data_IF_618141450439
#
_entry.id   IF_618141450439
#
_cell.length_a   1.000
_cell.length_b   1.000
_cell.length_c   1.000
_cell.angle_alpha   90.00
_cell.angle_beta   90.00
_cell.angle_gamma   90.00
#
_symmetry.space_group_name_H-M   'P 1'
#
loop_
_entity.id
_entity.type
_entity.pdbx_description
1 polymer ?
#
# COMPACT_ATOMS: atom_id res chain seq x y z
N UNK A 1 23.40 -11.51 21.27
CA UNK A 1 23.74 -12.61 20.61
C UNK A 1 23.64 -12.17 19.06
N UNK A 2 23.70 -12.80 17.90
CA UNK A 2 23.64 -12.63 16.31
C UNK A 2 22.58 -12.35 15.96
N UNK A 3 22.58 -11.72 15.07
CA UNK A 3 21.26 -12.13 13.98
C UNK A 3 20.35 -13.45 13.61
N UNK A 4 21.12 -14.26 13.27
CA UNK A 4 21.19 -15.78 12.96
C UNK A 4 20.61 -16.30 14.20
N UNK A 5 20.78 -15.99 15.67
CA UNK A 5 21.27 -16.48 16.95
C UNK A 5 19.44 -16.09 17.45
N UNK A 6 19.23 -15.19 16.81
CA UNK A 6 17.79 -13.97 17.44
C UNK A 6 16.70 -14.70 16.51
N UNK A 7 16.97 -14.92 15.54
CA UNK A 7 16.39 -15.62 14.14
C UNK A 7 15.34 -16.85 14.57
N UNK A 8 16.72 -17.96 14.96
CA UNK A 8 16.38 -18.65 15.60
C UNK A 8 15.39 -18.66 16.88
N UNK A 9 15.58 -18.20 17.89
CA UNK A 9 15.06 -18.23 18.64
C UNK A 9 13.68 -17.15 19.11
N UNK A 10 13.77 -16.08 17.93
CA UNK A 10 12.24 -15.89 18.06
C UNK A 10 11.50 -16.73 17.01
N UNK A 11 11.89 -16.95 15.95
CA UNK A 11 11.24 -17.70 14.73
C UNK A 11 10.84 -16.78 13.52
N UNK A 12 11.50 -15.19 13.64
CA UNK A 12 11.41 -14.22 12.99
C UNK A 12 12.56 -14.24 12.00
N UNK A 13 12.21 -14.80 10.29
CA UNK A 13 13.53 -14.82 9.79
C UNK A 13 14.43 -13.27 9.49
N UNK A 14 16.05 -13.26 9.09
CA UNK A 14 16.48 -12.50 9.34
C UNK A 14 16.35 -11.18 8.80
N UNK A 15 16.08 -11.46 7.35
CA UNK A 15 14.65 -10.18 6.17
C UNK A 15 14.69 -9.72 7.11
N UNK A 16 13.00 -10.22 7.91
CA UNK A 16 12.31 -9.33 8.49
C UNK A 16 13.07 -8.92 9.47
N UNK A 17 13.63 -9.03 10.31
CA UNK A 17 14.28 -8.36 11.14
C UNK A 17 15.36 -6.90 11.09
N UNK A 18 16.19 -7.36 9.83
CA UNK A 18 16.61 -5.83 9.25
C UNK A 18 15.05 -5.04 8.32
N UNK A 19 14.14 -5.76 8.58
CA UNK A 19 13.07 -4.70 8.01
C UNK A 19 12.40 -4.01 9.39
N UNK A 20 12.39 -4.65 10.65
CA UNK A 20 11.83 -4.38 11.58
C UNK A 20 12.54 -3.22 12.43
N UNK A 21 13.98 -3.74 11.88
CA UNK A 21 14.75 -2.25 12.16
C UNK A 21 15.41 -1.01 11.52
N UNK A 22 14.94 -0.93 10.63
CA UNK A 22 14.35 -0.29 9.39
C UNK A 22 13.09 0.62 9.25
N UNK A 23 12.02 -0.41 9.90
CA UNK A 23 11.09 0.41 10.17
C UNK A 23 10.78 1.14 11.89
N UNK A 24 12.06 0.95 12.69
CA UNK A 24 12.39 1.77 13.71
C UNK A 24 11.57 0.94 15.27
N UNK A 25 10.95 -0.80 14.80
CA UNK A 25 10.34 -1.59 15.74
C UNK A 25 11.83 -2.24 16.66
N UNK A 26 12.73 -2.04 16.23
CA UNK A 26 13.93 -2.62 16.90
C UNK A 26 14.96 -1.57 16.51
N UNK A 27 16.20 -1.42 17.86
CA UNK A 27 17.13 -1.04 18.14
C UNK A 27 17.96 -1.75 18.19
N UNK A 28 19.19 -2.39 17.81
CA UNK A 28 20.13 -3.65 18.97
C UNK A 28 21.01 -2.89 18.86
N UNK A 29 21.61 -2.82 19.96
CA UNK A 29 22.76 -2.68 20.48
C UNK A 29 23.97 -2.96 19.08
N UNK A 30 25.03 -1.63 19.28
CA UNK A 30 26.14 -2.36 18.36
C UNK A 30 27.20 -2.94 19.25
N UNK A 31 28.36 -3.89 18.77
CA UNK A 31 29.46 -3.96 18.99
C UNK A 31 30.42 -2.77 19.08
N UNK A 32 31.05 -2.34 20.35
CA UNK A 32 32.12 -1.26 20.23
C UNK A 32 33.44 -1.58 19.16
N UNK A 33 33.71 -3.05 19.37
CA UNK A 33 34.84 -3.11 18.39
C UNK A 33 34.58 -3.16 17.07
N UNK A 34 33.49 -3.80 16.62
CA UNK A 34 33.60 -4.22 15.12
C UNK A 34 32.16 -3.89 14.30
N UNK A 35 31.33 -2.70 15.30
CA UNK A 35 29.72 -2.16 14.42
C UNK A 35 29.07 -3.47 14.34
N UNK A 36 29.02 -5.01 14.72
CA UNK A 36 27.91 -5.81 14.38
C UNK A 36 27.07 -5.66 15.44
N UNK A 37 25.45 -5.97 14.90
CA UNK A 37 24.34 -5.94 15.59
C UNK A 37 24.49 -6.89 16.79
N UNK A 38 24.05 -6.86 18.22
CA UNK A 38 23.45 -7.51 19.09
C UNK A 38 22.38 -7.47 20.01
N UNK A 39 21.97 -8.68 19.40
CA UNK A 39 20.67 -8.57 19.65
C UNK A 39 20.46 -9.04 21.31
N UNK A 40 19.99 -8.49 22.19
CA UNK A 40 19.42 -8.71 23.59
C UNK A 40 17.81 -9.90 23.90
N UNK A 41 18.16 -10.48 24.52
CA UNK A 41 17.17 -11.31 25.26
C UNK A 41 15.80 -10.25 24.96
N UNK A 42 15.69 -8.94 25.68
CA UNK A 42 14.55 -8.25 25.20
C UNK A 42 14.32 -7.66 24.08
N UNK A 43 15.10 -7.88 22.64
CA UNK A 43 14.65 -7.68 21.29
C UNK A 43 13.82 -8.73 20.87
N UNK A 44 14.55 -10.10 21.47
CA UNK A 44 13.81 -11.44 21.37
C UNK A 44 12.62 -11.77 21.64
N UNK A 45 12.21 -10.71 22.92
CA UNK A 45 10.90 -11.05 23.38
C UNK A 45 10.11 -10.10 22.32
N UNK A 46 10.84 -8.77 22.11
CA UNK A 46 10.29 -7.87 21.18
C UNK A 46 9.88 -8.60 19.45
N UNK A 47 10.59 -9.06 19.20
CA UNK A 47 10.53 -9.90 17.87
C UNK A 47 9.60 -10.82 17.90
N UNK A 48 9.30 -11.79 19.16
CA UNK A 48 7.84 -12.63 19.43
C UNK A 48 7.09 -12.11 19.56
N UNK A 49 6.46 -11.03 20.11
CA UNK A 49 5.77 -10.08 20.26
C UNK A 49 4.61 -9.33 18.86
N UNK A 50 6.16 -8.68 17.67
CA UNK A 50 5.75 -8.50 16.56
C UNK A 50 5.43 -9.08 15.56
N UNK A 51 6.10 -10.50 16.06
CA UNK A 51 5.58 -11.89 14.90
C UNK A 51 3.88 -12.35 15.06
N UNK A 52 3.78 -12.53 16.90
CA UNK A 52 2.23 -12.52 17.02
C UNK A 52 1.14 -11.87 16.57
N UNK A 53 1.56 -10.07 17.17
CA UNK A 53 0.83 -9.39 16.62
C UNK A 53 0.91 -9.24 14.83
N UNK A 54 1.50 -9.51 13.86
CA UNK A 54 1.69 -9.76 12.71
C UNK A 54 0.76 -10.85 12.35
N UNK A 55 0.84 -11.94 12.70
CA UNK A 55 -0.14 -13.25 12.90
C UNK A 55 -1.61 -12.71 12.61
N UNK A 56 -1.97 -11.56 13.97
CA UNK A 56 -3.38 -11.47 13.95
C UNK A 56 -3.46 -9.91 12.51
N UNK A 57 -2.17 -10.10 11.30
CA UNK A 57 -2.77 -8.72 10.45
C UNK A 57 -2.46 -7.35 11.10
N UNK A 58 -2.45 -6.99 12.28
CA UNK A 58 -1.82 -6.14 13.19
C UNK A 58 -0.98 -5.21 11.94
N UNK A 59 -1.10 -4.08 11.59
CA UNK A 59 -0.13 -2.59 11.04
C UNK A 59 0.91 -2.74 11.94
N UNK A 60 2.45 -2.82 10.76
CA UNK A 60 3.54 -2.62 11.68
C UNK A 60 3.59 -1.14 12.42
N UNK A 61 2.80 0.00 11.57
CA UNK A 61 3.21 1.19 12.15
C UNK A 61 2.27 0.94 13.78
N UNK A 62 0.78 0.34 13.67
CA UNK A 62 0.46 -0.11 15.10
C UNK A 62 1.32 -0.82 15.79
N UNK A 63 1.55 -2.03 15.37
CA UNK A 63 2.97 -2.68 16.42
C UNK A 63 3.98 -1.64 17.07
N UNK A 64 4.55 -0.58 16.09
CA UNK A 64 5.18 0.27 16.41
C UNK A 64 4.89 1.13 18.02
N UNK A 65 3.45 1.87 17.75
CA UNK A 65 3.29 2.11 18.48
C UNK A 65 2.65 1.66 19.99
N UNK A 66 2.42 -0.05 19.92
CA UNK A 66 2.18 -0.48 21.35
C UNK A 66 3.29 -0.57 21.81
N UNK A 67 4.89 -1.34 21.06
CA UNK A 67 6.08 -1.39 21.42
C UNK A 67 6.73 0.25 22.36
N UNK A 68 6.66 0.98 22.00
CA UNK A 68 7.05 2.06 22.55
C UNK A 68 5.89 2.66 23.21
N UNK A 69 4.97 1.78 23.88
CA UNK A 69 4.09 2.30 24.83
C UNK A 69 2.94 3.22 24.63
N UNK A 70 2.91 3.85 23.25
CA UNK A 70 2.04 4.63 23.36
C UNK A 70 0.70 4.42 22.95
N UNK A 71 0.39 3.52 22.43
CA UNK A 71 -0.80 2.80 22.20
C UNK A 71 -1.08 1.36 23.24
N UNK A 72 -2.29 1.09 24.45
CA UNK A 72 -1.95 0.28 24.83
C UNK A 72 -2.45 -1.02 24.25
N UNK A 73 -1.53 -2.37 24.13
CA UNK A 73 -1.86 -3.24 23.80
C UNK A 73 -3.31 -3.72 24.21
N UNK A 74 -4.26 -3.92 24.89
CA UNK A 74 -5.75 -3.89 24.62
C UNK A 74 -6.56 -3.15 23.86
N UNK A 75 -6.19 -2.16 23.63
CA UNK A 75 -6.77 -1.03 22.60
C UNK A 75 -6.55 -1.15 21.23
N UNK A 76 -4.91 -1.38 21.03
CA UNK A 76 -4.51 -2.40 19.99
C UNK A 76 -5.24 -3.50 19.62
N UNK A 77 -5.64 -4.52 20.49
CA UNK A 77 -6.16 -5.33 19.96
C UNK A 77 -7.45 -5.24 19.68
N UNK A 78 -8.44 -4.70 20.38
CA UNK A 78 -9.75 -3.99 20.01
C UNK A 78 -10.07 -3.45 19.18
N UNK A 79 -9.02 -2.38 18.37
CA UNK A 79 -9.08 -2.05 17.07
C UNK A 79 -9.04 -3.44 16.43
N UNK A 80 -8.11 -3.98 16.22
CA UNK A 80 -7.77 -5.06 15.28
C UNK A 80 -9.12 -6.02 15.22
N UNK A 81 -9.75 -6.62 16.42
CA UNK A 81 -10.80 -7.63 16.63
C UNK A 81 -11.73 -6.60 15.48
N UNK A 82 -12.55 -5.37 15.83
CA UNK A 82 -12.66 -4.62 14.74
C UNK A 82 -12.79 -4.72 13.78
N UNK A 83 -11.59 -4.80 13.47
CA UNK A 83 -10.77 -4.43 11.83
C UNK A 83 -11.04 -6.11 11.10
N UNK A 84 -11.44 -7.19 12.04
CA UNK A 84 -11.22 -8.54 11.72
C UNK A 84 -12.73 -8.83 11.13
N UNK A 85 -13.58 -8.40 12.61
CA UNK A 85 -15.06 -8.60 12.40
C UNK A 85 -15.62 -7.83 11.10
N UNK A 86 -15.20 -6.63 10.41
CA UNK A 86 -15.56 -6.32 9.15
C UNK A 86 -15.70 -6.60 8.31
N UNK A 87 -13.83 -6.79 8.12
CA UNK A 87 -13.31 -8.05 7.35
C UNK A 87 -14.23 -9.14 7.11
N UNK A 88 -14.31 -9.58 8.17
CA UNK A 88 -15.61 -11.37 8.19
C UNK A 88 -16.86 -10.83 7.66
N UNK A 89 -16.94 -9.53 7.93
CA UNK A 89 -18.87 -9.38 7.32
C UNK A 89 -18.60 -9.40 5.44
N UNK A 90 -17.43 -8.67 5.51
CA UNK A 90 -17.26 -8.43 3.96
C UNK A 90 -16.92 -9.64 3.12
N UNK A 91 -16.11 -10.68 3.85
CA UNK A 91 -15.79 -11.83 3.24
C UNK A 91 -17.21 -13.06 2.60
N UNK A 92 -18.02 -12.27 4.13
CA UNK A 92 -19.66 -13.25 4.52
C UNK A 92 -20.21 -12.85 3.04
N UNK A 93 -20.77 -11.92 2.59
CA UNK A 93 -21.80 -11.17 1.90
C UNK A 93 -21.00 -11.38 0.03
N UNK A 94 -19.85 -11.36 0.25
CA UNK A 94 -19.37 -11.67 -1.12
C UNK A 94 -19.23 -13.14 -1.34
N UNK A 95 -19.14 -14.23 -0.35
CA UNK A 95 -19.25 -15.36 -0.38
C UNK A 95 -21.26 -16.10 -0.69
N UNK A 96 -22.33 -14.93 -0.03
CA UNK A 96 -23.22 -15.08 -0.37
C UNK A 96 -23.73 -14.92 -1.45
N UNK A 97 -23.06 -13.82 -2.36
CA UNK A 97 -23.23 -13.47 -3.81
C UNK A 97 -22.75 -14.40 -4.60
N UNK A 98 -21.26 -14.74 -4.36
CA UNK A 98 -20.93 -16.06 -5.45
C UNK A 98 -21.97 -16.97 -5.00
N UNK A 99 -22.09 -16.97 -4.45
CA UNK A 99 -23.55 -18.71 -4.01
C UNK A 99 -24.51 -18.41 -4.89
N UNK A 100 -25.17 -17.16 -4.73
CA UNK A 100 -26.34 -16.45 -5.62
C UNK A 100 -26.22 -16.66 -6.79
N UNK A 101 -24.71 -16.39 -7.75
CA UNK A 101 -24.17 -16.37 -9.26
C UNK A 101 -23.89 -17.42 -9.84
N UNK A 102 -24.14 -18.67 -8.60
CA UNK A 102 -23.40 -19.89 -9.02
C UNK A 102 -24.87 -20.82 -8.98
N UNK A 103 -25.81 -20.38 -8.06
CA UNK A 103 -27.02 -21.05 -8.12
C UNK A 103 -28.08 -21.17 -9.88
N UNK A 104 -27.30 -19.99 -10.32
CA UNK A 104 -28.09 -19.50 -11.46
C UNK A 104 -27.32 -20.32 -12.49
N UNK A 105 -28.39 -20.52 -13.99
CA UNK A 105 -28.14 -21.90 -14.73
C UNK A 105 -27.60 -20.29 -15.75
N UNK A 106 -27.01 -19.16 -16.01
CA UNK A 106 -26.87 -18.59 -16.76
C UNK A 106 -25.53 -17.91 -16.81
N UNK A 107 -25.27 -17.73 -18.21
CA UNK A 107 -23.87 -17.56 -18.77
C UNK A 107 -23.50 -16.01 -17.95
N UNK A 108 -22.22 -15.31 -18.83
CA UNK A 108 -21.89 -14.20 -18.30
C UNK A 108 -22.79 -13.17 -19.27
N UNK A 109 -22.84 -13.70 -20.49
CA UNK A 109 -23.62 -13.07 -21.65
C UNK A 109 -24.66 -12.39 -21.11
N UNK A 110 -25.45 -13.57 -19.97
CA UNK A 110 -26.80 -13.36 -19.94
C UNK A 110 -27.46 -12.48 -18.37
N UNK A 111 -25.71 -12.23 -18.00
CA UNK A 111 -25.84 -11.39 -16.61
C UNK A 111 -26.01 -9.94 -16.49
N UNK A 112 -27.29 -9.51 -15.68
CA UNK A 112 -27.41 -8.36 -16.04
C UNK A 112 -26.63 -7.57 -14.96
N UNK A 113 -24.80 -7.14 -14.95
CA UNK A 113 -24.04 -6.62 -14.98
C UNK A 113 -24.12 -5.28 -14.24
N UNK A 114 -25.14 -4.46 -14.21
CA UNK A 114 -25.10 -2.96 -14.05
C UNK A 114 -26.16 -2.96 -12.74
N UNK A 115 -27.21 -4.15 -12.61
CA UNK A 115 -27.40 -4.58 -11.40
C UNK A 115 -26.95 -4.85 -10.72
N UNK A 116 -26.55 -5.85 -10.57
CA UNK A 116 -25.44 -6.53 -9.87
C UNK A 116 -24.72 -5.46 -9.26
N UNK A 117 -23.97 -4.94 -9.45
CA UNK A 117 -23.01 -3.44 -9.46
C UNK A 117 -23.89 -2.21 -8.74
N UNK A 118 -25.13 -2.15 -9.13
CA UNK A 118 -25.98 -1.40 -8.18
C UNK A 118 -26.30 -1.73 -6.96
N UNK A 119 -26.77 -3.08 -7.03
CA UNK A 119 -26.46 -3.90 -5.78
C UNK A 119 -25.02 -4.18 -4.53
N UNK A 120 -24.01 -4.30 -5.30
CA UNK A 120 -23.11 -4.41 -5.00
C UNK A 120 -22.79 -2.68 -3.74
N UNK A 121 -22.83 -1.59 -4.75
CA UNK A 121 -22.43 -0.30 -4.39
C UNK A 121 -24.08 0.49 -3.62
N UNK A 122 -24.85 -0.54 -3.25
CA UNK A 122 -25.86 0.14 -2.17
C UNK A 122 -25.62 0.04 -1.22
N UNK A 123 -25.91 1.02 -0.20
CA UNK A 123 -25.30 1.71 0.81
C UNK A 123 -26.57 0.42 2.10
N UNK A 124 -27.14 -0.41 1.61
CA UNK A 124 -27.96 -1.20 2.64
C UNK A 124 -27.06 -2.10 3.23
N UNK A 125 -28.02 -2.72 4.23
CA UNK A 125 -27.05 -3.85 5.39
C UNK A 125 -25.92 -4.79 4.33
N UNK A 126 -26.61 -5.15 3.09
CA UNK A 126 -25.54 -6.29 2.49
C UNK A 126 -25.15 -5.80 1.09
N UNK A 127 -25.07 -4.56 1.01
CA UNK A 127 -24.27 -3.66 -0.19
C UNK A 127 -23.05 -2.84 -0.14
N UNK A 128 -22.94 -2.42 1.10
CA UNK A 128 -21.95 -1.14 1.56
C UNK A 128 -20.74 -1.97 1.79
N UNK A 129 -20.65 -3.12 1.49
CA UNK A 129 -19.07 -3.61 2.03
C UNK A 129 -18.22 -3.64 0.88
N UNK A 130 -18.65 -3.49 -1.06
CA UNK A 130 -17.76 -3.14 -2.14
C UNK A 130 -17.20 -1.63 -1.91
N UNK A 131 -17.32 -0.91 -1.48
CA UNK A 131 -17.20 0.55 -1.63
C UNK A 131 -15.22 0.78 -0.97
N UNK A 132 -15.02 -0.19 -0.37
CA UNK A 132 -13.94 -0.15 -0.37
C UNK A 132 -12.59 -0.93 -1.19
N UNK A 133 -13.68 -2.08 -2.25
CA UNK A 133 -12.89 -2.67 -3.15
C UNK A 133 -12.84 -1.36 -4.49
N UNK A 134 -14.06 -0.48 -4.85
CA UNK A 134 -14.34 0.16 -5.61
C UNK A 134 -12.52 1.18 -5.33
N UNK A 135 -12.75 1.66 -4.02
CA UNK A 135 -11.48 2.75 -3.49
C UNK A 135 -10.47 1.81 -3.56
N UNK A 136 -10.16 0.58 -3.63
CA UNK A 136 -8.81 0.00 -3.88
C UNK A 136 -8.88 -0.73 -5.50
N UNK A 137 -9.46 -0.56 -6.34
CA UNK A 137 -9.70 -0.76 -7.66
C UNK A 137 -9.13 0.42 -8.37
N UNK A 138 -9.66 1.39 -7.90
CA UNK A 138 -9.24 2.82 -8.09
C UNK A 138 -7.93 3.61 -7.82
N UNK A 139 -7.46 2.78 -6.32
CA UNK A 139 -6.47 3.36 -6.15
C UNK A 139 -5.43 2.29 -6.57
N UNK A 140 -5.61 0.65 -7.27
CA UNK A 140 -4.78 0.20 -7.93
C UNK A 140 -4.92 0.77 -9.65
N UNK A 141 -5.99 0.80 -10.09
CA UNK A 141 -6.29 1.44 -11.47
C UNK A 141 -5.68 2.82 -11.19
N UNK A 142 -5.30 3.32 -10.80
CA UNK A 142 -4.30 4.82 -10.53
C UNK A 142 -2.63 4.50 -10.33
N UNK A 143 -2.97 3.45 -9.75
CA UNK A 143 -1.33 2.60 -9.46
C UNK A 143 -0.87 2.01 -10.73
N UNK A 144 -1.98 1.37 -12.00
CA UNK A 144 -2.09 1.00 -12.87
C UNK A 144 -1.28 1.97 -14.09
N UNK A 145 -2.17 2.95 -13.45
CA UNK A 145 -2.24 4.32 -14.58
C UNK A 145 -0.81 5.20 -14.31
N UNK A 146 0.16 4.50 -13.41
CA UNK A 146 1.57 5.18 -13.74
C UNK A 146 2.34 4.81 -15.20
N UNK A 147 0.82 5.75 -16.40
CA UNK A 147 1.30 5.55 -17.65
C UNK A 147 2.55 6.44 -17.74
N UNK A 148 3.77 5.39 -18.27
CA UNK A 148 4.82 5.60 -18.98
C UNK A 148 4.69 6.53 -20.19
N UNK A 149 4.97 7.63 -20.36
CA UNK A 149 4.60 8.49 -21.53
C UNK A 149 6.11 8.88 -22.39
N UNK A 150 6.34 8.80 -23.21
CA UNK A 150 7.17 9.19 -24.38
C UNK A 150 7.08 9.72 -25.16
N UNK A 151 7.87 10.92 -25.24
CA UNK A 151 7.41 12.24 -26.33
C UNK A 151 8.70 12.45 -26.73
N UNK A 152 8.82 12.32 -27.94
CA UNK A 152 10.22 13.39 -28.37
C UNK A 152 9.99 14.87 -28.75
N UNK A 153 10.67 16.18 -28.37
CA UNK A 153 10.62 17.18 -28.48
C UNK A 153 11.06 17.99 -29.48
N UNK A 154 9.88 18.59 -29.98
CA UNK A 154 10.10 19.52 -31.15
C UNK A 154 11.36 20.26 -31.69
N UNK A 155 12.11 20.66 -30.27
CA UNK A 155 13.55 21.32 -30.27
C UNK A 155 14.41 20.83 -29.41
N UNK A 156 15.53 21.42 -29.38
CA UNK A 156 16.82 20.76 -28.40
C UNK A 156 16.43 21.67 -27.03
N UNK A 157 16.33 20.60 -25.76
CA UNK A 157 16.23 21.07 -25.09
C UNK A 157 17.34 21.53 -24.02
N UNK A 158 17.98 22.84 -23.89
CA UNK A 158 18.68 22.95 -23.17
C UNK A 158 18.72 23.04 -21.65
N UNK A 159 17.11 23.75 -21.36
CA UNK A 159 17.46 24.76 -20.49
C UNK A 159 16.09 23.92 -19.45
N UNK A 160 15.66 24.47 -18.30
CA UNK A 160 14.54 23.93 -17.40
C UNK A 160 13.22 24.45 -18.21
N UNK A 161 13.19 25.35 -18.25
CA UNK A 161 11.96 26.53 -19.28
C UNK A 161 12.00 25.98 -20.16
N UNK A 162 12.65 25.23 -21.22
CA UNK A 162 12.47 24.68 -22.57
C UNK A 162 11.86 23.65 -22.20
N UNK A 163 12.25 22.47 -21.54
CA UNK A 163 11.62 21.16 -21.00
C UNK A 163 10.20 21.47 -20.85
N UNK A 164 10.05 22.54 -19.76
CA UNK A 164 8.42 22.80 -19.12
C UNK A 164 7.87 23.05 -20.46
N UNK A 165 8.14 23.70 -21.23
CA UNK A 165 7.69 24.13 -22.69
C UNK A 165 7.18 22.90 -23.46
N UNK A 166 8.05 22.47 -23.83
CA UNK A 166 8.14 21.23 -24.85
C UNK A 166 6.90 20.59 -24.66
N UNK A 167 6.97 19.87 -22.55
CA UNK A 167 5.91 19.18 -21.97
C UNK A 167 5.05 19.82 -22.02
N UNK A 168 4.34 21.23 -22.12
CA UNK A 168 3.01 21.41 -21.79
C UNK A 168 2.62 21.97 -23.53
N UNK A 169 3.47 21.64 -24.37
CA UNK A 169 3.28 22.05 -25.54
C UNK A 169 2.80 19.91 -26.32
N UNK A 170 3.37 18.82 -25.80
CA UNK A 170 2.74 17.81 -25.50
C UNK A 170 1.64 17.28 -25.12
N UNK A 171 1.39 17.73 -23.88
CA UNK A 171 0.14 17.43 -23.03
C UNK A 171 -1.06 18.45 -23.73
N UNK A 172 -1.31 19.30 -24.56
CA UNK A 172 -1.80 20.33 -25.43
C UNK A 172 -2.23 19.33 -26.76
N UNK A 173 -1.36 18.83 -26.71
CA UNK A 173 -1.15 18.11 -28.06
C UNK A 173 -2.17 16.62 -28.24
N UNK A 174 -1.93 16.18 -27.15
CA UNK A 174 -2.43 15.05 -26.43
C UNK A 174 -4.18 15.08 -25.95
N UNK A 175 -4.39 16.23 -25.14
CA UNK A 175 -5.66 16.63 -24.86
C UNK A 175 -5.77 16.74 -23.60
N UNK A 176 -4.40 16.56 -22.91
CA UNK A 176 -4.15 16.44 -21.44
C UNK A 176 -4.11 17.60 -21.04
N UNK A 177 -4.34 17.76 -19.67
CA UNK A 177 -4.34 19.10 -18.46
C UNK A 177 -3.21 18.66 -17.83
N UNK A 178 -1.74 19.29 -17.77
CA UNK A 178 -1.04 19.31 -16.90
C UNK A 178 -0.43 20.61 -15.92
N UNK A 179 -0.31 20.13 -14.67
CA UNK A 179 0.16 21.07 -13.87
C UNK A 179 1.94 20.94 -13.36
N UNK A 180 2.35 21.75 -13.70
CA UNK A 180 3.95 22.02 -13.59
C UNK A 180 3.93 22.18 -12.04
N UNK A 181 4.66 21.08 -10.68
CA UNK A 181 4.83 21.56 -9.80
C UNK A 181 6.51 21.84 -9.16
N UNK A 182 7.35 21.14 -10.42
CA UNK A 182 8.46 21.70 -10.09
C UNK A 182 9.42 21.80 -11.72
N UNK A 183 9.39 23.15 -11.64
CA UNK A 183 10.90 23.20 -12.87
C UNK A 183 12.27 22.73 -12.65
N UNK A 184 12.71 21.71 -13.41
CA UNK A 184 14.42 21.78 -13.66
C UNK A 184 14.76 21.09 -14.67
N UNK A 185 15.51 20.41 -15.27
CA UNK A 185 16.24 19.39 -16.39
C UNK A 185 15.46 18.00 -15.90
N UNK A 186 14.54 17.97 -14.90
CA UNK A 186 13.57 16.42 -14.85
C UNK A 186 12.30 17.25 -14.33
N UNK A 187 11.44 18.24 -14.88
CA UNK A 187 10.46 18.52 -14.21
C UNK A 187 9.37 17.77 -13.65
N UNK A 188 8.60 18.12 -12.95
CA UNK A 188 7.66 16.92 -12.02
C UNK A 188 6.22 17.61 -12.54
N UNK A 189 5.55 17.91 -12.59
CA UNK A 189 4.03 17.65 -13.04
C UNK A 189 2.94 16.53 -12.69
N UNK A 190 1.86 17.56 -12.55
CA UNK A 190 0.50 16.93 -11.85
C UNK A 190 0.07 16.20 -13.27
N UNK A 191 -1.10 15.41 -13.39
CA UNK A 191 -2.04 14.66 -14.38
C UNK A 191 -2.88 13.29 -13.70
N UNK A 192 -4.24 14.04 -14.15
CA UNK A 192 -5.11 13.56 -13.10
C UNK A 192 -4.96 13.20 -11.94
N UNK A 193 -4.32 14.25 -11.03
CA UNK A 193 -3.99 14.05 -9.78
C UNK A 193 -2.52 12.93 -9.06
N UNK A 194 -2.42 12.70 -10.38
CA UNK A 194 -0.82 11.79 -10.07
C UNK A 194 0.04 12.54 -9.97
N UNK A 195 1.20 13.17 -9.44
CA UNK A 195 2.33 13.49 -9.95
C UNK A 195 3.30 12.52 -10.57
N UNK A 196 4.03 12.99 -11.69
CA UNK A 196 4.41 12.10 -12.56
C UNK A 196 5.87 13.19 -12.87
N UNK A 197 7.07 12.55 -13.00
CA UNK A 197 8.59 12.99 -13.36
C UNK A 197 9.29 13.07 -14.56
N UNK A 198 9.02 13.95 -15.48
CA UNK A 198 9.94 13.58 -16.90
C UNK A 198 11.52 13.39 -17.01
N UNK A 199 11.91 12.30 -17.66
CA UNK A 199 13.36 12.06 -17.54
C UNK A 199 13.68 12.28 -18.89
N UNK A 200 15.44 12.44 -19.21
CA UNK A 200 16.11 12.07 -20.62
C UNK A 200 16.32 10.57 -20.76
N UNK A 201 16.16 9.99 -21.64
CA UNK A 201 16.54 8.88 -22.03
C UNK A 201 18.05 9.20 -22.76
#
# INVERSE_FOLDING_TARGET
MNIKQAAEQSGVSARNIRYYEQAGLLTPARNPENEYRIYSQADVRALKLIRMLRTLDMPVEEIGTVLNGTLPLAEAAERQRQRLEAEQKKLAAAAAFCTELAAGDRTAAELDVDSCLERMDSPAPAGGWFTGWVQDYRKMAAAEHKRQFTFTPDTAIATPQEFTAELLAWAANCGEEIVITHESMAPRFMLDGIEYRAVRY
#
